data_IF_651195377130
#
_entry.id   IF_651195377130
#
_cell.length_a   1.000
_cell.length_b   1.000
_cell.length_c   1.000
_cell.angle_alpha   90.00
_cell.angle_beta   90.00
_cell.angle_gamma   90.00
#
_symmetry.space_group_name_H-M   'P 1'
#
loop_
_entity.id
_entity.type
_entity.pdbx_description
1 polymer ?
#
# COMPACT_ATOMS: atom_id res chain seq x y z
N UNK A 1 49.43 -16.04 -44.23
CA UNK A 1 48.70 -16.86 -43.64
C UNK A 1 47.85 -15.72 -42.44
N UNK A 2 46.86 -15.47 -42.80
CA UNK A 2 46.04 -14.61 -42.29
C UNK A 2 44.89 -15.81 -40.93
N UNK A 3 45.47 -15.82 -39.51
CA UNK A 3 44.39 -16.02 -38.97
C UNK A 3 42.86 -15.34 -38.14
N UNK A 4 42.08 -15.28 -38.79
CA UNK A 4 40.71 -14.64 -38.45
C UNK A 4 40.26 -15.15 -36.81
N UNK A 5 40.39 -14.53 -35.61
CA UNK A 5 39.71 -14.83 -34.80
C UNK A 5 38.43 -14.77 -34.49
N UNK A 6 38.24 -15.41 -34.55
CA UNK A 6 35.95 -15.39 -34.31
C UNK A 6 35.79 -14.93 -32.72
N UNK A 7 35.38 -13.76 -32.55
CA UNK A 7 35.28 -13.23 -31.58
C UNK A 7 33.88 -13.67 -30.90
N UNK A 8 34.05 -15.15 -30.03
CA UNK A 8 32.63 -15.36 -29.20
C UNK A 8 31.91 -14.52 -28.67
N UNK A 9 30.43 -14.02 -29.15
CA UNK A 9 29.64 -13.07 -28.24
C UNK A 9 28.74 -14.25 -27.19
N UNK A 10 29.61 -14.10 -26.29
CA UNK A 10 28.37 -15.34 -25.25
C UNK A 10 27.15 -14.83 -25.44
N UNK A 11 26.33 -16.37 -25.17
CA UNK A 11 24.92 -16.56 -25.78
C UNK A 11 23.79 -15.55 -24.26
N UNK A 12 24.21 -15.46 -23.34
CA UNK A 12 24.15 -14.93 -21.77
C UNK A 12 23.89 -12.97 -22.56
N UNK A 13 25.27 -12.55 -23.17
CA UNK A 13 24.37 -11.28 -23.87
C UNK A 13 23.46 -11.28 -24.98
N UNK A 14 23.88 -12.10 -26.23
CA UNK A 14 22.37 -12.04 -26.94
C UNK A 14 20.78 -12.09 -26.46
N UNK A 15 20.82 -13.03 -25.08
CA UNK A 15 19.78 -13.66 -24.39
C UNK A 15 19.00 -12.19 -24.14
N UNK A 16 20.13 -11.60 -23.14
CA UNK A 16 20.12 -9.89 -22.81
C UNK A 16 19.67 -8.79 -23.64
N UNK A 17 19.95 -8.86 -24.53
CA UNK A 17 19.92 -7.99 -25.75
C UNK A 17 18.38 -8.02 -26.40
N UNK A 18 18.14 -9.48 -26.66
CA UNK A 18 16.86 -9.77 -26.88
C UNK A 18 15.87 -9.47 -26.30
N UNK A 19 16.04 -9.63 -24.89
CA UNK A 19 15.30 -9.23 -23.74
C UNK A 19 14.70 -7.46 -23.72
N UNK A 20 15.82 -6.79 -23.88
CA UNK A 20 15.41 -5.51 -23.85
C UNK A 20 14.75 -5.24 -25.36
N UNK A 21 15.11 -5.79 -26.43
CA UNK A 21 14.71 -5.08 -27.29
C UNK A 21 13.19 -5.68 -27.53
N UNK A 22 12.33 -6.47 -26.79
CA UNK A 22 11.32 -6.92 -26.67
C UNK A 22 10.26 -6.14 -25.67
N UNK A 23 10.86 -5.04 -24.89
CA UNK A 23 10.18 -4.34 -24.07
C UNK A 23 9.45 -3.04 -24.51
N UNK A 24 8.41 -3.41 -25.60
CA UNK A 24 7.53 -2.24 -25.88
C UNK A 24 6.98 -1.96 -24.57
N UNK A 25 7.09 -0.19 -24.05
CA UNK A 25 6.23 0.51 -23.62
C UNK A 25 4.71 -0.27 -23.32
N UNK A 26 4.60 -0.50 -22.30
CA UNK A 26 2.53 -1.28 -22.26
C UNK A 26 2.40 0.55 -22.53
N UNK A 27 1.26 0.57 -23.95
CA UNK A 27 0.15 1.44 -23.60
C UNK A 27 -0.37 1.90 -22.16
N UNK A 28 -0.78 2.50 -21.24
CA UNK A 28 -1.31 2.40 -20.03
C UNK A 28 -2.82 2.85 -21.40
N UNK A 29 -3.44 1.77 -20.95
CA UNK A 29 -4.76 2.22 -21.73
C UNK A 29 -5.33 3.59 -21.04
N UNK A 30 -5.95 4.20 -21.17
CA UNK A 30 -6.33 5.57 -20.25
C UNK A 30 -8.06 4.45 -19.71
N UNK A 31 -7.99 4.64 -18.57
CA UNK A 31 -8.86 4.52 -17.52
C UNK A 31 -10.37 5.07 -18.10
N UNK A 32 -11.13 4.55 -18.32
CA UNK A 32 -12.30 4.04 -18.73
C UNK A 32 -12.98 4.37 -17.27
N UNK A 33 -12.84 5.82 -17.21
CA UNK A 33 -13.92 6.59 -15.59
C UNK A 33 -14.79 7.17 -16.23
N UNK A 34 -15.65 6.56 -16.16
CA UNK A 34 -17.15 7.52 -15.75
C UNK A 34 -17.08 8.60 -15.21
N UNK A 35 -17.96 9.93 -15.08
CA UNK A 35 -17.26 10.83 -14.51
C UNK A 35 -17.63 10.90 -13.12
N UNK A 36 -16.92 10.71 -12.11
CA UNK A 36 -16.98 10.18 -10.86
C UNK A 36 -17.46 11.63 -10.13
N UNK A 37 -18.71 11.04 -9.42
CA UNK A 37 -19.58 11.77 -8.38
C UNK A 37 -18.03 12.13 -7.30
N UNK A 38 -17.56 13.33 -7.10
CA UNK A 38 -16.25 13.60 -5.95
C UNK A 38 -16.68 13.39 -4.38
N UNK A 39 -16.87 11.93 -4.53
CA UNK A 39 -17.44 11.66 -2.95
C UNK A 39 -16.51 11.64 -2.27
N UNK A 40 -16.94 12.62 -1.01
CA UNK A 40 -15.87 12.93 0.12
C UNK A 40 -16.09 11.66 1.15
N UNK A 41 -14.48 11.13 1.53
CA UNK A 41 -14.96 9.63 2.21
C UNK A 41 -14.27 10.20 3.70
N UNK A 42 -14.72 9.74 4.70
CA UNK A 42 -14.08 10.09 6.40
C UNK A 42 -13.09 8.73 6.35
N UNK A 43 -12.04 8.92 6.46
CA UNK A 43 -10.48 7.64 6.45
C UNK A 43 -9.59 8.00 8.09
N UNK A 44 -9.73 7.04 9.01
CA UNK A 44 -8.75 6.66 9.45
C UNK A 44 -7.27 6.20 9.41
N UNK A 45 -6.49 6.56 9.90
CA UNK A 45 -5.19 6.31 9.61
C UNK A 45 -4.18 5.78 11.24
N UNK A 46 -3.95 4.55 10.86
CA UNK A 46 -3.21 4.47 12.23
C UNK A 46 -1.55 3.60 11.84
N UNK A 47 -0.54 4.54 12.05
CA UNK A 47 0.53 4.11 12.35
C UNK A 47 0.82 3.22 13.72
N UNK A 48 1.67 1.85 12.94
CA UNK A 48 2.03 0.53 13.57
C UNK A 48 3.77 0.58 13.99
N UNK A 49 3.99 1.07 15.21
CA UNK A 49 5.55 1.14 15.08
C UNK A 49 5.63 1.27 16.72
N UNK A 50 6.58 -0.44 17.36
CA UNK A 50 6.56 -0.12 18.66
C UNK A 50 7.45 0.77 19.00
N UNK A 51 8.89 1.06 18.19
CA UNK A 51 9.81 1.94 18.36
C UNK A 51 9.45 3.62 18.88
N UNK A 52 8.61 3.52 17.47
CA UNK A 52 8.41 5.41 17.51
C UNK A 52 7.34 5.16 18.83
N UNK A 53 6.13 4.01 18.94
CA UNK A 53 5.42 4.20 20.28
C UNK A 53 5.74 4.09 21.58
N UNK A 54 7.01 3.64 22.01
CA UNK A 54 7.81 3.62 22.87
C UNK A 54 8.71 5.01 22.82
N UNK A 55 8.81 5.57 22.35
CA UNK A 55 9.37 7.16 22.61
C UNK A 55 8.24 8.22 22.18
N UNK A 56 7.31 8.37 21.68
CA UNK A 56 6.71 9.24 21.84
C UNK A 56 5.18 9.05 22.42
N UNK A 57 4.38 7.60 22.94
CA UNK A 57 3.40 7.33 23.16
C UNK A 57 2.18 7.45 22.35
N UNK A 58 0.89 7.56 22.55
CA UNK A 58 0.30 7.87 21.85
C UNK A 58 0.00 9.24 21.05
N UNK A 59 0.11 9.44 19.76
CA UNK A 59 -0.31 10.67 19.45
C UNK A 59 -1.44 10.77 18.49
N UNK A 60 -1.68 11.66 18.25
CA UNK A 60 -2.76 12.31 17.15
C UNK A 60 -2.59 13.06 16.24
N UNK A 61 -1.25 13.47 15.82
CA UNK A 61 -0.78 13.64 14.66
C UNK A 61 0.50 13.21 13.82
N UNK A 62 0.75 12.74 12.73
CA UNK A 62 2.28 12.48 12.79
C UNK A 62 3.47 13.16 12.65
N UNK A 63 3.02 14.61 12.99
CA UNK A 63 4.02 15.64 13.28
C UNK A 63 4.44 15.28 14.94
N UNK A 64 3.63 14.79 15.62
CA UNK A 64 3.91 14.43 17.44
C UNK A 64 5.38 13.75 17.05
N UNK A 65 4.91 12.46 16.70
CA UNK A 65 5.96 11.30 16.09
C UNK A 65 7.12 11.04 14.87
N UNK A 66 7.37 12.34 14.45
CA UNK A 66 8.30 12.33 13.34
C UNK A 66 7.37 11.29 12.60
N UNK A 67 6.60 10.85 12.01
CA UNK A 67 5.99 9.54 11.46
C UNK A 67 5.65 10.50 10.04
N UNK A 68 6.92 10.50 9.09
CA UNK A 68 6.72 10.47 7.61
C UNK A 68 5.78 9.88 6.56
N UNK A 69 5.64 8.18 7.32
CA UNK A 69 4.86 8.00 6.36
C UNK A 69 3.17 7.87 6.77
N UNK A 70 2.73 8.24 7.98
CA UNK A 70 1.28 8.76 8.19
C UNK A 70 1.42 9.98 7.75
N UNK A 71 2.47 11.11 7.32
CA UNK A 71 2.03 12.14 7.45
C UNK A 71 1.76 12.22 5.43
N UNK A 72 2.60 10.90 4.82
CA UNK A 72 2.00 11.09 3.72
C UNK A 72 0.86 10.57 3.09
N UNK A 73 0.10 9.85 3.83
CA UNK A 73 -0.92 8.94 3.66
C UNK A 73 -2.08 10.30 3.50
N UNK A 74 -1.65 11.40 5.12
CA UNK A 74 -2.40 12.30 5.17
C UNK A 74 -2.61 13.06 4.09
N UNK A 75 -1.39 13.76 3.64
CA UNK A 75 -1.31 14.99 2.60
C UNK A 75 -2.06 14.53 1.22
N UNK A 76 -1.76 13.06 0.92
CA UNK A 76 -2.67 12.26 -0.31
C UNK A 76 -3.95 12.22 -0.43
N UNK A 77 -4.51 11.74 1.37
CA UNK A 77 -6.00 11.78 1.30
C UNK A 77 -6.52 13.80 1.24
N UNK A 78 -5.75 14.48 1.95
CA UNK A 78 -6.36 15.96 1.40
C UNK A 78 -6.29 16.35 0.52
N UNK A 79 -5.31 16.58 -0.48
CA UNK A 79 -5.20 16.95 -2.09
C UNK A 79 -5.95 15.97 -2.70
N UNK A 80 -6.53 15.17 -2.39
CA UNK A 80 -8.09 13.91 -3.20
C UNK A 80 -9.26 14.61 -2.67
N UNK A 81 -9.10 15.49 -1.36
CA UNK A 81 -10.51 16.15 -1.30
C UNK A 81 -11.05 15.14 -0.14
N UNK A 82 -10.22 13.92 0.44
CA UNK A 82 -11.17 13.23 1.30
C UNK A 82 -10.55 13.63 2.92
N UNK A 83 -11.66 13.51 3.79
CA UNK A 83 -11.43 13.87 5.32
C UNK A 83 -10.71 12.84 6.34
N UNK A 84 -9.67 13.68 7.03
CA UNK A 84 -8.89 12.17 8.15
C UNK A 84 -9.87 12.85 9.15
N UNK A 85 -10.26 11.43 9.33
CA UNK A 85 -10.95 10.94 10.67
C UNK A 85 -10.53 11.24 11.59
N UNK A 86 -9.18 10.73 12.18
CA UNK A 86 -8.31 10.73 12.64
C UNK A 86 -7.18 10.12 12.35
N UNK A 87 -6.00 10.24 12.96
CA UNK A 87 -4.62 9.64 13.10
C UNK A 87 -4.27 8.81 14.58
N UNK A 88 -3.57 7.90 14.57
CA UNK A 88 -3.21 7.44 16.06
C UNK A 88 -1.74 6.71 15.39
N UNK A 89 -0.97 6.97 16.46
CA UNK A 89 0.12 5.90 16.41
C UNK A 89 0.27 4.63 17.68
N UNK A 90 0.01 3.42 17.23
CA UNK A 90 0.19 2.41 18.05
C UNK A 90 1.42 1.23 18.10
N UNK A 91 1.61 0.51 18.99
CA UNK A 91 2.56 -0.29 18.94
C UNK A 91 1.83 -1.89 18.16
N UNK A 92 3.42 -2.38 17.64
CA UNK A 92 3.06 -3.64 17.03
C UNK A 92 2.45 -4.87 17.96
N UNK A 93 1.30 -4.76 17.67
CA UNK A 93 0.75 -5.83 18.84
C UNK A 93 -0.71 -6.25 18.60
N UNK A 94 -1.34 -7.45 18.25
CA UNK A 94 -2.44 -7.99 17.68
C UNK A 94 -3.48 -7.25 18.39
N UNK A 95 -3.95 -6.88 19.04
CA UNK A 95 -4.58 -7.12 20.22
C UNK A 95 -4.96 -5.58 20.12
N UNK A 96 -4.33 -4.79 20.17
CA UNK A 96 -3.89 -3.10 19.74
C UNK A 96 -4.51 -2.92 18.65
N UNK A 97 -3.75 -3.36 17.53
CA UNK A 97 -4.61 -3.42 15.97
C UNK A 97 -5.51 -3.30 15.77
N UNK A 98 -6.33 -4.64 16.03
CA UNK A 98 -7.24 -5.04 16.11
C UNK A 98 -8.80 -4.22 16.66
N UNK A 99 -8.30 -4.08 18.00
CA UNK A 99 -8.72 -3.13 18.79
C UNK A 99 -9.33 -1.46 18.07
N UNK A 100 -8.01 -1.05 17.76
CA UNK A 100 -7.95 0.18 17.15
C UNK A 100 -8.87 0.02 15.63
N UNK A 101 -8.52 -1.15 14.79
CA UNK A 101 -9.62 -1.14 13.89
C UNK A 101 -10.92 -0.77 13.53
N UNK A 102 -11.19 -2.15 15.15
CA UNK A 102 -12.71 -2.27 15.38
C UNK A 102 -13.46 -0.82 15.62
N UNK A 103 -12.72 0.01 16.32
CA UNK A 103 -12.75 1.62 17.13
C UNK A 103 -13.19 2.21 16.22
N UNK A 104 -13.02 2.27 14.84
CA UNK A 104 -13.04 3.21 13.79
C UNK A 104 -14.16 2.95 12.94
N UNK A 105 -14.50 1.68 12.77
CA UNK A 105 -15.31 0.92 11.70
C UNK A 105 -16.61 1.94 11.38
N UNK A 106 -17.30 2.17 12.82
CA UNK A 106 -18.35 2.89 12.14
C UNK A 106 -18.38 4.29 12.28
N UNK A 107 -17.51 4.77 12.16
CA UNK A 107 -17.04 6.12 11.68
C UNK A 107 -15.95 6.64 10.65
N UNK A 108 -15.69 5.47 9.82
CA UNK A 108 -14.88 5.79 8.76
C UNK A 108 -15.57 5.11 7.80
N UNK A 109 -15.26 5.38 6.46
CA UNK A 109 -15.46 4.69 4.96
C UNK A 109 -14.13 4.04 5.01
N UNK A 110 -13.15 4.53 5.35
CA UNK A 110 -11.89 3.75 4.79
C UNK A 110 -10.91 3.82 6.32
N UNK A 111 -10.08 3.09 6.03
CA UNK A 111 -9.01 2.76 7.42
C UNK A 111 -7.58 1.96 6.62
N UNK A 112 -6.71 3.01 6.56
CA UNK A 112 -5.25 3.26 6.23
C UNK A 112 -4.47 3.19 7.57
N UNK A 113 -3.84 1.69 7.60
CA UNK A 113 -2.78 1.29 8.56
C UNK A 113 -1.37 1.04 7.46
N UNK A 114 0.03 1.86 8.16
CA UNK A 114 1.11 1.58 7.73
C UNK A 114 2.19 1.49 8.87
N UNK A 115 2.99 0.04 8.50
CA UNK A 115 3.77 -0.62 9.83
C UNK A 115 3.26 -1.64 9.64
N UNK A 116 4.27 -2.67 10.26
CA UNK A 116 3.95 -4.21 11.04
C UNK A 116 3.79 -5.09 9.83
N UNK A 117 4.07 -4.66 8.96
CA UNK A 117 3.79 -5.62 7.72
C UNK A 117 5.19 -6.74 7.24
N UNK A 118 5.95 -6.23 7.78
CA UNK A 118 7.53 -7.18 7.41
C UNK A 118 7.40 -8.32 7.66
N UNK A 119 8.47 -9.31 8.03
CA UNK A 119 8.91 -10.83 7.87
C UNK A 119 9.26 -10.90 9.55
N UNK A 120 9.26 -10.16 10.62
CA UNK A 120 10.07 -10.19 11.66
C UNK A 120 9.04 -10.94 12.69
N UNK A 121 9.04 -11.47 13.05
CA UNK A 121 8.53 -12.34 14.48
C UNK A 121 6.79 -11.20 14.81
N UNK A 122 7.40 -9.66 15.21
CA UNK A 122 6.47 -8.66 15.73
C UNK A 122 5.88 -7.94 14.70
N UNK A 123 6.23 -8.13 13.52
CA UNK A 123 5.23 -7.77 12.44
C UNK A 123 4.40 -8.69 12.55
N UNK A 124 2.71 -8.03 12.48
CA UNK A 124 1.61 -9.18 13.42
C UNK A 124 0.61 -7.88 12.31
N UNK A 125 0.84 -7.08 11.88
CA UNK A 125 -0.51 -6.14 11.00
C UNK A 125 -1.47 -6.85 10.39
N UNK A 126 -0.60 -7.62 8.97
CA UNK A 126 -1.84 -8.24 7.95
C UNK A 126 -2.35 -9.79 8.75
N UNK A 127 -1.61 -10.37 9.45
CA UNK A 127 -1.92 -11.29 10.50
C UNK A 127 -3.32 -11.06 11.22
N UNK A 128 -3.37 -10.04 11.95
CA UNK A 128 -4.23 -9.37 13.07
C UNK A 128 -5.48 -9.31 12.09
N UNK A 129 -5.45 -7.96 10.99
CA UNK A 129 -6.16 -7.41 10.31
C UNK A 129 -6.95 -8.26 9.28
N UNK A 130 -6.11 -9.34 8.38
CA UNK A 130 -7.02 -10.14 7.41
C UNK A 130 -7.90 -10.73 8.16
N UNK A 131 -7.49 -11.63 9.56
CA UNK A 131 -8.88 -12.35 10.00
C UNK A 131 -9.65 -12.08 10.34
N UNK A 132 -10.16 -10.43 10.60
CA UNK A 132 -11.52 -9.58 10.56
C UNK A 132 -11.86 -9.41 8.77
N UNK A 133 -11.51 -9.45 7.99
CA UNK A 133 -11.73 -9.59 6.47
C UNK A 133 -13.31 -9.94 6.28
N UNK A 134 -14.19 -10.09 5.42
CA UNK A 134 -15.37 -10.36 5.25
C UNK A 134 -15.49 -10.57 3.87
N UNK A 135 -14.50 -9.75 2.58
CA UNK A 135 -13.78 -10.06 1.87
C UNK A 135 -12.51 -9.45 1.52
N UNK A 136 -11.19 -10.32 1.08
CA UNK A 136 -10.29 -9.99 0.45
C UNK A 136 -10.19 -9.01 -0.82
N UNK A 137 -9.38 -8.10 -0.87
CA UNK A 137 -8.94 -7.40 -2.36
C UNK A 137 -7.84 -7.94 -2.62
N UNK A 138 -7.20 -9.71 -3.25
CA UNK A 138 -5.73 -9.74 -3.14
C UNK A 138 -5.09 -8.88 -3.88
N UNK A 139 -6.13 -8.56 -5.51
CA UNK A 139 -5.50 -7.76 -6.47
C UNK A 139 -4.87 -6.58 -5.81
N UNK A 140 -4.74 -5.92 -4.91
CA UNK A 140 -4.19 -4.59 -4.26
C UNK A 140 -2.78 -5.52 -4.01
N UNK A 141 -2.46 -5.99 -3.15
CA UNK A 141 -0.97 -7.13 -3.00
C UNK A 141 -0.50 -7.52 -3.90
N UNK A 142 -1.29 -7.63 -5.41
CA UNK A 142 -0.14 -8.56 -6.17
C UNK A 142 0.23 -7.68 -6.91
N UNK A 143 -0.82 -6.07 -7.51
CA UNK A 143 -0.24 -5.01 -7.98
C UNK A 143 0.50 -4.24 -6.89
N UNK A 144 0.77 -3.82 -6.06
CA UNK A 144 1.60 -3.38 -5.16
C UNK A 144 3.17 -3.94 -5.15
N UNK A 145 2.89 -5.37 -5.11
CA UNK A 145 4.13 -6.03 -5.66
C UNK A 145 5.19 -5.60 -7.03
N UNK A 146 4.24 -5.65 -7.56
CA UNK A 146 4.03 -5.77 -9.10
C UNK A 146 4.78 -4.39 -9.52
N UNK A 147 4.60 -3.35 -8.78
CA UNK A 147 4.54 -2.26 -9.43
C UNK A 147 5.65 -1.75 -8.18
N UNK A 148 6.10 -1.93 -7.38
CA UNK A 148 6.94 -1.89 -6.37
C UNK A 148 8.53 -3.08 -7.03
N UNK A 149 8.05 -3.83 -7.69
CA UNK A 149 9.35 -4.78 -8.77
C UNK A 149 10.18 -4.00 -9.68
N UNK A 150 9.07 -3.16 -10.19
CA UNK A 150 9.84 -1.75 -11.52
C UNK A 150 10.66 -0.78 -10.62
N UNK A 151 10.18 -0.54 -9.54
CA UNK A 151 10.96 0.23 -8.97
C UNK A 151 12.20 -0.02 -7.89
N UNK A 152 12.15 -1.00 -7.25
CA UNK A 152 13.00 -2.23 -6.21
C UNK A 152 13.60 -2.74 -6.66
N UNK A 153 13.06 -3.67 -7.85
CA UNK A 153 13.41 -4.76 -8.25
C UNK A 153 13.64 -6.23 -7.34
N UNK A 154 14.00 -7.24 -7.25
CA UNK A 154 13.60 -8.51 -6.43
C UNK A 154 13.84 -8.62 -5.25
N UNK A 155 13.88 -7.47 -4.55
CA UNK A 155 13.48 -7.10 -2.88
C UNK A 155 11.95 -6.97 -2.74
N UNK A 156 11.22 -6.51 -3.93
CA UNK A 156 9.82 -6.40 -3.61
C UNK A 156 9.10 -7.96 -3.59
N UNK A 157 9.58 -9.12 -3.64
CA UNK A 157 9.47 -10.12 -3.30
C UNK A 157 9.03 -10.23 -1.62
N UNK A 158 9.77 -9.79 -1.43
CA UNK A 158 9.71 -9.46 0.42
C UNK A 158 8.42 -8.26 0.87
N UNK A 159 8.03 -7.97 0.21
CA UNK A 159 6.78 -6.33 0.30
C UNK A 159 5.09 -7.29 0.75
N UNK A 160 5.37 -7.09 1.63
CA UNK A 160 3.94 -7.65 2.40
C UNK A 160 2.73 -6.15 2.65
N UNK A 161 1.70 -6.74 1.76
CA UNK A 161 0.50 -5.75 1.65
C UNK A 161 -0.76 -5.85 1.16
N UNK A 162 -1.69 -5.94 2.22
CA UNK A 162 -3.22 -6.68 1.85
C UNK A 162 -4.30 -5.39 1.83
N UNK A 163 -5.74 -5.74 1.55
CA UNK A 163 -6.42 -4.85 1.79
C UNK A 163 -7.89 -6.36 1.25
N UNK A 164 -9.15 -5.20 2.22
CA UNK A 164 -10.06 -5.95 1.95
C UNK A 164 -11.29 -5.07 3.16
N UNK A 165 -12.47 -5.95 2.92
CA UNK A 165 -13.82 -5.17 3.28
C UNK A 165 -14.18 -5.37 4.50
N UNK A 166 -15.05 -4.69 5.44
CA UNK A 166 -15.54 -5.10 7.36
C UNK A 166 -16.44 -4.30 6.99
N UNK A 167 -17.66 -4.70 6.84
CA UNK A 167 -19.40 -4.18 6.57
C UNK A 167 -18.68 -3.32 5.04
N UNK A 168 -18.97 -1.85 5.11
CA UNK A 168 -18.97 -1.10 4.00
C UNK A 168 -17.71 -0.65 4.24
N UNK A 169 -16.60 -0.59 4.68
CA UNK A 169 -15.13 0.14 5.20
C UNK A 169 -14.00 -0.91 4.45
N UNK A 170 -13.41 -0.31 3.34
CA UNK A 170 -12.78 -0.43 2.61
C UNK A 170 -11.25 -0.46 3.83
N UNK A 171 -10.07 -1.54 4.05
CA UNK A 171 -8.72 -1.37 4.76
C UNK A 171 -7.79 -1.34 3.73
N UNK A 172 -6.65 -0.67 4.19
CA UNK A 172 -5.12 -1.18 3.31
C UNK A 172 -4.67 -1.18 4.37
N UNK A 173 -3.95 -2.25 4.36
CA UNK A 173 -2.38 -2.82 5.65
C UNK A 173 -1.14 -2.19 4.37
N UNK A 174 -0.57 -1.24 4.68
CA UNK A 174 0.94 -0.68 3.96
C UNK A 174 1.74 -0.90 4.64
N UNK A 175 2.85 -0.95 3.89
CA UNK A 175 4.28 -1.01 4.83
C UNK A 175 4.74 0.08 5.42
N UNK A 176 5.48 0.22 6.18
CA UNK A 176 5.74 1.51 6.96
C UNK A 176 6.96 2.53 6.08
N UNK A 177 7.36 2.08 5.07
CA UNK A 177 8.63 2.96 4.26
C UNK A 177 7.73 3.65 3.93
N UNK A 178 8.25 5.13 3.56
CA UNK A 178 7.82 6.33 3.01
C UNK A 178 7.80 5.85 1.45
N UNK A 179 8.65 5.40 0.88
CA UNK A 179 8.33 5.25 -0.91
C UNK A 179 7.15 4.34 -1.05
N UNK A 180 6.83 3.51 0.00
CA UNK A 180 5.81 2.34 -0.46
C UNK A 180 4.89 2.84 -0.14
N UNK A 181 4.61 3.67 0.77
CA UNK A 181 3.04 4.59 1.27
C UNK A 181 3.06 5.50 -0.47
N UNK A 182 3.89 6.42 -1.23
CA UNK A 182 4.03 6.92 -1.47
C UNK A 182 3.30 6.31 -2.94
N UNK A 183 4.17 5.09 -3.45
CA UNK A 183 3.67 4.36 -4.51
C UNK A 183 2.19 3.88 -4.00
N UNK A 184 1.71 3.31 -3.15
CA UNK A 184 0.30 2.64 -2.88
C UNK A 184 -0.71 3.63 -2.97
N UNK A 185 -0.42 5.02 -2.13
CA UNK A 185 -1.66 6.05 -2.55
C UNK A 185 -1.70 6.45 -3.49
N UNK A 186 -0.50 6.87 -4.20
CA UNK A 186 -0.24 7.62 -5.83
C UNK A 186 -1.26 6.22 -6.88
N UNK A 187 -0.61 5.39 -6.91
CA UNK A 187 -0.89 4.12 -8.10
C UNK A 187 -1.76 3.50 -7.92
N UNK A 188 -2.35 3.25 -6.12
CA UNK A 188 -3.76 2.48 -6.52
C UNK A 188 -4.64 2.80 -5.33
N UNK A 189 -4.48 3.25 -4.26
CA UNK A 189 -5.39 3.52 -3.33
C UNK A 189 -6.36 4.59 -4.03
N UNK A 190 -5.74 6.05 -3.91
CA UNK A 190 -6.54 7.64 -4.19
C UNK A 190 -7.25 7.07 -5.87
N UNK A 191 -7.04 6.59 -6.54
CA UNK A 191 -7.61 6.30 -7.79
C UNK A 191 -8.78 5.29 -7.78
N UNK A 192 -8.44 4.68 -7.03
CA UNK A 192 -9.61 3.38 -6.90
C UNK A 192 -10.69 3.01 -5.72
N UNK A 193 -10.10 4.66 -5.15
CA UNK A 193 -10.63 4.54 -3.48
C UNK A 193 -12.80 4.32 -3.58
N UNK A 194 -12.79 5.28 -4.59
CA UNK A 194 -13.71 5.24 -4.52
C UNK A 194 -14.98 4.31 -5.41
N UNK A 195 -14.38 3.47 -6.51
CA UNK A 195 -14.54 2.14 -7.47
C UNK A 195 -14.78 1.83 -6.27
N UNK A 196 -14.06 0.93 -5.38
CA UNK A 196 -13.75 0.24 -4.62
C UNK A 196 -15.30 0.14 -3.45
N UNK A 197 -15.32 1.92 -2.72
CA UNK A 197 -16.13 1.39 -1.81
C UNK A 197 -17.81 1.92 -2.57
N UNK A 198 -18.14 2.03 -4.11
CA UNK A 198 -19.03 1.57 -4.21
C UNK A 198 -19.52 0.52 -4.42
N UNK A 199 -18.71 -0.87 -4.77
CA UNK A 199 -19.17 -1.74 -5.33
C UNK A 199 -19.12 -2.64 -3.54
N UNK A 200 -18.31 -2.16 -2.71
CA UNK A 200 -18.67 -2.59 -0.88
C UNK A 200 -20.04 -2.25 -0.21
N UNK A 201 -20.73 -1.21 -1.03
CA UNK A 201 -22.24 -0.69 -1.06
C UNK A 201 -23.05 -1.21 -1.44
N UNK A 202 -22.72 -1.76 -2.34
CA UNK A 202 -24.07 -2.67 -3.57
C UNK A 202 -24.78 -3.81 -2.76
N UNK A 203 -25.72 -3.66 -2.16
CA UNK A 203 -26.90 -4.62 -1.08
C UNK A 203 -27.25 -5.57 -2.28
#
# INVERSE_FOLDING_TARGET
>A
VASASCGGISVRNAIYALMQSTCMPRQRSQPHHKPAVNKRFEVGVISISTSRFAKYGSVKAPEEAEDLSGRIIIDFLRSAGHKVHSYTLISDEAALITTSVRALLSSTDVIITTGGTGLAPRDVTIEAVQQMFQKEIPGFGELFRSISYDEIGSPAMLTRATSGIIGNTAIFCLPGSPNAVTLAMEALIVPELQHILLHASEQ
#
